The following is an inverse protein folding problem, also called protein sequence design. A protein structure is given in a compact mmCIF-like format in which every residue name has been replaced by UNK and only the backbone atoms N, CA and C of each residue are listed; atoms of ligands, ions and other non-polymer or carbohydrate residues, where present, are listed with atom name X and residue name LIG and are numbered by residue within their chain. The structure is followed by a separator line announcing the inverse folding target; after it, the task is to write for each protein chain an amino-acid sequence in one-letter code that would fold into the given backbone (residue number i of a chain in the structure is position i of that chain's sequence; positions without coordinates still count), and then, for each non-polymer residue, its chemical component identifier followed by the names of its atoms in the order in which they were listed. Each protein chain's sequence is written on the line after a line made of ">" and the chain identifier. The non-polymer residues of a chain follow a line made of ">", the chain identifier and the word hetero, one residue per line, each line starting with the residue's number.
data_IF_982211839720
#
_entry.id   IF_982211839720
#
_cell.length_a   1.000
_cell.length_b   1.000
_cell.length_c   1.000
_cell.angle_alpha   90.00
_cell.angle_beta   90.00
_cell.angle_gamma   90.00
#
_symmetry.space_group_name_H-M   'P 1'
#
loop_
_entity.id
_entity.type
_entity.pdbx_description
1 polymer ?
#
# COMPACT_ATOMS: atom_id res chain seq x y z
N UNK A 1 -16.96 11.30 12.66
CA UNK A 1 -15.96 11.15 11.96
C UNK A 1 -14.81 12.32 11.83
N UNK A 2 -13.37 12.16 11.38
CA UNK A 2 -12.65 12.91 10.77
C UNK A 2 -12.43 12.53 9.51
N UNK A 3 -12.75 14.15 8.40
CA UNK A 3 -12.59 13.95 6.69
C UNK A 3 -10.84 13.43 6.72
N UNK A 4 -10.19 13.70 7.57
CA UNK A 4 -8.87 13.03 7.06
C UNK A 4 -8.53 11.84 6.89
N UNK A 5 -9.26 10.95 8.42
CA UNK A 5 -9.39 10.03 8.48
C UNK A 5 -10.29 9.04 7.65
N UNK A 6 -10.64 9.45 6.84
CA UNK A 6 -12.06 9.00 6.54
C UNK A 6 -11.25 8.69 4.60
N UNK A 7 -10.88 9.51 3.93
CA UNK A 7 -9.72 9.56 2.74
C UNK A 7 -8.94 8.55 2.61
N UNK A 8 -7.89 8.78 4.30
CA UNK A 8 -6.95 7.67 4.64
C UNK A 8 -7.46 6.22 4.54
N UNK A 9 -8.49 5.85 5.46
CA UNK A 9 -8.72 4.84 5.63
C UNK A 9 -9.35 3.95 4.39
N UNK A 10 -10.10 4.77 3.33
CA UNK A 10 -10.63 4.41 2.16
C UNK A 10 -9.73 3.83 1.11
N UNK A 11 -8.44 4.76 1.23
CA UNK A 11 -7.04 4.02 0.57
C UNK A 11 -6.25 3.36 0.84
N UNK A 12 -6.01 3.29 2.45
CA UNK A 12 -5.38 1.39 2.93
C UNK A 12 -6.12 0.36 2.80
N UNK A 13 -7.65 0.88 2.83
CA UNK A 13 -8.39 -0.17 2.52
C UNK A 13 -8.28 -1.02 0.17
N UNK A 14 -8.02 0.33 0.06
CA UNK A 14 -7.54 -0.47 -0.99
C UNK A 14 -5.98 -1.02 -1.37
N UNK A 15 -5.22 -0.52 -1.01
CA UNK A 15 -3.99 -1.34 -0.68
C UNK A 15 -3.75 -2.09 -0.05
N UNK A 16 -4.83 -2.63 1.11
CA UNK A 16 -5.25 -3.95 2.11
C UNK A 16 -5.42 -5.02 1.19
N UNK A 17 -6.70 -4.87 0.48
CA UNK A 17 -7.37 -5.82 -0.21
C UNK A 17 -6.70 -5.82 -1.42
N UNK A 18 -5.66 -5.62 -1.62
CA UNK A 18 -5.11 -5.74 -3.02
C UNK A 18 -3.70 -6.44 -2.20
N UNK A 19 -3.42 -6.78 -1.67
CA UNK A 19 -1.89 -7.57 -0.53
C UNK A 19 -2.67 -8.46 -0.02
N UNK A 20 -3.65 -8.56 0.21
CA UNK A 20 -4.79 -9.58 0.72
C UNK A 20 -4.91 -10.58 -0.32
N UNK A 21 -5.79 -10.26 -1.52
CA UNK A 21 -5.29 -10.71 -2.43
C UNK A 21 -3.93 -11.93 -2.90
N UNK A 22 -3.18 -10.85 -3.26
CA UNK A 22 -1.94 -11.27 -3.71
C UNK A 22 -1.30 -12.50 -2.32
N UNK A 23 -1.32 -12.19 -1.08
CA UNK A 23 -1.07 -13.49 -0.21
C UNK A 23 -1.83 -14.94 -0.30
N UNK A 24 -3.15 -14.61 -0.27
CA UNK A 24 -3.86 -15.79 -0.78
C UNK A 24 -3.61 -16.48 -1.70
N UNK A 25 -3.60 -15.53 -3.41
CA UNK A 25 -2.68 -16.34 -4.37
C UNK A 25 -1.42 -17.09 -4.23
N UNK A 26 -0.30 -16.49 -3.39
CA UNK A 26 0.93 -17.04 -3.26
C UNK A 26 0.71 -18.27 -1.75
N UNK A 27 -0.17 -18.49 -1.56
CA UNK A 27 -0.73 -19.75 -0.88
C UNK A 27 -0.49 -19.34 1.37
N UNK A 28 -0.55 -17.90 1.47
CA UNK A 28 -0.45 -18.21 2.84
C UNK A 28 -1.97 -17.42 3.36
N UNK A 29 -1.47 -18.11 4.42
CA UNK A 29 -3.08 -17.34 5.55
C UNK A 29 -2.86 -16.07 6.64
N UNK A 30 -3.55 -15.17 5.72
CA UNK A 30 -3.16 -13.70 6.06
C UNK A 30 -4.01 -13.28 7.66
N UNK A 31 -4.05 -13.91 8.57
CA UNK A 31 -4.11 -14.00 10.04
C UNK A 31 -3.47 -14.50 10.61
N UNK A 32 -2.38 -14.59 10.41
CA UNK A 32 -0.90 -15.05 11.15
C UNK A 32 -0.09 -14.08 10.48
N UNK A 33 -0.22 -12.96 11.67
CA UNK A 33 1.16 -11.82 11.53
C UNK A 33 2.25 -12.17 11.81
N UNK A 34 3.29 -11.25 11.29
CA UNK A 34 4.51 -11.10 11.69
C UNK A 34 4.92 -10.38 13.22
N UNK A 35 3.89 -9.47 13.11
CA UNK A 35 3.97 -8.69 14.69
C UNK A 35 2.40 -8.42 14.97
N UNK A 36 1.88 -8.22 13.84
CA UNK A 36 0.23 -7.82 14.45
C UNK A 36 -0.80 -9.53 14.77
N UNK A 37 -1.03 -9.24 16.15
CA UNK A 37 -1.55 -10.78 16.73
C UNK A 37 -2.96 -10.72 16.82
N UNK A 38 -3.89 -9.68 16.58
CA UNK A 38 -5.20 -9.40 16.67
C UNK A 38 -6.13 -10.44 16.08
N UNK A 39 -6.33 -11.80 17.77
CA UNK A 39 -7.10 -12.52 17.70
C UNK A 39 -8.32 -12.34 16.54
N UNK A 40 -8.99 -11.39 16.27
CA UNK A 40 -9.96 -11.30 15.54
C UNK A 40 -9.72 -10.22 14.78
N UNK A 41 -8.72 -10.27 14.10
CA UNK A 41 -8.12 -9.53 13.05
C UNK A 41 -7.90 -10.31 11.62
N UNK A 42 -8.28 -10.88 10.97
CA UNK A 42 -8.14 -12.20 9.55
C UNK A 42 -7.61 -11.81 9.01
N UNK A 43 -6.59 -10.43 8.64
CA UNK A 43 -5.84 -9.83 7.65
C UNK A 43 -4.58 -9.66 8.66
N UNK A 44 -4.12 -9.42 9.49
CA UNK A 44 -2.93 -9.48 10.57
C UNK A 44 -1.53 -9.18 9.65
N UNK A 45 -1.38 -10.61 8.53
CA UNK A 45 0.18 -10.22 7.75
C UNK A 45 -0.12 -9.46 6.62
N UNK A 46 -1.31 -8.99 6.33
CA UNK A 46 -2.09 -7.99 5.15
C UNK A 46 -1.46 -6.24 5.92
N UNK A 47 -1.56 -6.26 7.16
CA UNK A 47 -1.45 -5.32 7.92
C UNK A 47 0.04 -4.85 8.58
N UNK A 48 0.57 -6.00 8.21
CA UNK A 48 2.22 -5.68 8.38
C UNK A 48 3.08 -5.66 7.24
N UNK A 49 2.45 -5.99 6.15
CA UNK A 49 3.05 -5.78 4.58
C UNK A 49 2.42 -4.44 3.85
N UNK A 50 1.50 -3.63 4.69
CA UNK A 50 1.00 -2.34 3.89
C UNK A 50 1.92 -1.62 4.56
N UNK A 51 2.75 -2.07 5.25
CA UNK A 51 4.03 -0.34 5.98
C UNK A 51 4.49 0.59 4.45
N UNK A 52 4.90 -0.12 3.66
CA UNK A 52 5.77 0.48 3.04
C UNK A 52 4.85 1.15 1.62
N UNK A 53 3.71 0.64 2.10
CA UNK A 53 2.70 1.50 0.55
C UNK A 53 2.02 2.23 1.30
N UNK A 54 1.99 2.70 2.91
CA UNK A 54 0.86 3.57 3.20
C UNK A 54 1.58 5.19 2.75
N UNK A 55 2.62 5.11 3.07
CA UNK A 55 3.32 6.86 2.14
C UNK A 55 2.73 7.32 1.06
N UNK A 56 2.72 6.15 -0.28
CA UNK A 56 1.89 6.42 -1.34
C UNK A 56 0.40 6.88 -1.21
N UNK A 57 -0.53 5.99 -0.20
CA UNK A 57 -1.86 6.91 0.17
C UNK A 57 -2.32 7.97 0.34
N UNK A 58 -0.67 8.02 1.67
CA UNK A 58 -0.88 9.49 2.03
C UNK A 58 -0.82 10.56 1.69
N UNK A 59 0.22 10.76 0.04
CA UNK A 59 0.64 11.63 -0.76
C UNK A 59 -0.87 11.88 -1.35
N UNK A 60 -1.58 10.83 -2.12
CA UNK A 60 -2.60 11.06 -3.04
C UNK A 60 -3.94 11.52 -1.64
N UNK A 61 -3.87 11.31 -0.79
CA UNK A 61 -5.44 11.53 0.10
C UNK A 61 -5.21 12.87 0.70
N UNK A 62 -3.73 13.32 0.63
CA UNK A 62 -3.39 15.15 1.28
C UNK A 62 -4.00 15.85 -0.08
N UNK A 63 -3.86 14.90 -1.29
CA UNK A 63 -4.71 16.46 -2.80
C UNK A 63 -5.51 16.18 -2.77
N UNK A 64 -6.39 14.91 -2.08
CA UNK A 64 -8.09 15.11 -2.68
C UNK A 64 -8.62 15.44 -1.56
N UNK A 65 -8.33 15.42 0.07
CA UNK A 65 -9.41 15.65 1.26
C UNK A 65 -9.25 16.73 1.30
N UNK A 66 -11.15 17.11 1.88
CA UNK A 66 -11.72 17.33 1.67
C UNK A 66 -12.53 18.25 3.15
N UNK A 67 -13.09 18.96 3.59
CA UNK A 67 -13.87 19.31 4.99
C UNK A 67 -14.75 18.33 5.27
N UNK A 68 -15.84 17.44 3.97
CA UNK A 68 -16.77 16.65 4.03
C UNK A 68 -16.31 14.91 4.69
N UNK A 69 -16.94 14.63 5.61
CA UNK A 69 -16.08 13.16 5.58
C UNK A 69 -16.62 12.00 5.02
N UNK A 70 -17.75 12.20 4.04
CA UNK A 70 -17.84 11.23 3.36
C UNK A 70 -17.66 11.27 1.99
N UNK A 71 -17.10 10.60 1.05
CA UNK A 71 -16.20 10.64 -0.05
C UNK A 71 -17.09 10.58 -1.26
N UNK A 72 -16.67 11.16 -2.20
CA UNK A 72 -17.26 12.06 -3.41
C UNK A 72 -17.19 10.68 -4.27
N UNK A 73 -18.17 10.09 -4.99
CA UNK A 73 -17.46 9.57 -6.50
C UNK A 73 -16.43 9.90 -7.25
N UNK A 74 -15.93 11.22 -6.92
CA UNK A 74 -14.67 11.15 -7.68
C UNK A 74 -13.00 11.38 -6.66
N UNK A 75 -13.52 11.19 -5.69
CA UNK A 75 -12.54 11.09 -4.66
C UNK A 75 -12.50 9.44 -4.37
N UNK A 76 -13.38 8.62 -4.50
CA UNK A 76 -13.37 6.85 -4.50
C UNK A 76 -12.41 6.56 -5.50
N UNK A 77 -12.92 7.31 -6.86
CA UNK A 77 -12.16 6.63 -8.32
C UNK A 77 -10.57 7.00 -8.11
N UNK A 78 -10.16 8.07 -7.62
CA UNK A 78 -9.23 8.60 -7.50
C UNK A 78 -8.18 7.66 -6.31
N UNK A 79 -8.48 7.36 -5.33
CA UNK A 79 -8.01 6.42 -4.04
C UNK A 79 -8.07 5.30 -4.95
N UNK A 80 -8.66 4.59 -6.30
CA UNK A 80 -8.98 3.34 -6.40
C UNK A 80 -7.60 3.44 -7.45
N UNK A 81 -7.45 4.68 -8.21
CA UNK A 81 -6.26 4.92 -8.94
C UNK A 81 -4.81 5.02 -8.87
N UNK A 82 -4.63 4.89 -7.06
CA UNK A 82 -3.37 4.67 -6.34
C UNK A 82 -2.54 3.57 -6.83
N UNK A 83 -3.09 2.37 -7.24
CA UNK A 83 -2.89 0.85 -8.01
C UNK A 83 -2.02 1.16 -9.03
N UNK A 84 -2.14 1.99 -9.66
CA UNK A 84 -1.98 2.35 -10.68
C UNK A 84 -0.70 3.39 -10.99
N UNK A 85 -0.77 4.17 -9.68
CA UNK A 85 0.97 4.72 -9.60
C UNK A 85 1.98 4.37 -9.67
N UNK A 86 2.76 4.74 -10.19
CA UNK A 86 4.38 4.44 -10.00
C UNK A 86 4.92 3.97 -9.03
N UNK A 87 5.54 3.09 -8.38
CA UNK A 87 6.74 2.82 -7.74
C UNK A 87 8.07 1.95 -8.40
N UNK A 88 8.91 2.49 -7.42
CA UNK A 88 10.24 1.55 -7.69
C UNK A 88 10.62 0.95 -7.25
N UNK A 89 11.12 -0.61 -7.78
CA UNK A 89 11.38 -2.04 -6.72
C UNK A 89 12.59 -2.21 -7.64
N UNK A 90 13.85 -2.77 -6.95
CA UNK A 90 15.09 -2.53 -7.52
C UNK A 90 15.57 -1.86 -8.81
N UNK A 91 15.54 -0.05 -8.83
CA UNK A 91 15.46 0.54 -9.53
C UNK A 91 14.56 -0.14 -11.04
N UNK A 92 13.75 -0.35 -11.05
CA UNK A 92 12.55 -1.19 -11.94
C UNK A 92 10.96 -0.24 -11.73
N UNK A 93 10.80 0.70 -12.41
CA UNK A 93 9.70 1.12 -12.19
C UNK A 93 8.40 0.53 -13.01
N UNK A 94 7.54 -0.08 -12.35
CA UNK A 94 6.26 -0.74 -11.75
C UNK A 94 5.20 -0.15 -11.48
N UNK A 95 4.23 -0.33 -11.66
CA UNK A 95 2.97 0.02 -10.90
C UNK A 95 2.52 -0.67 -9.67
N UNK A 96 1.97 0.07 -8.42
CA UNK A 96 2.03 0.22 -6.87
C UNK A 96 1.68 -1.14 -7.34
N UNK A 97 -0.26 -1.77 -7.68
CA UNK A 97 -0.05 -3.24 -7.95
C UNK A 97 0.86 -4.26 -8.49
N UNK A 98 1.25 -4.13 -9.50
CA UNK A 98 2.22 -4.91 -9.67
C UNK A 98 3.77 -4.83 -8.43
N UNK A 99 4.21 -4.08 -8.04
CA UNK A 99 5.31 -3.72 -7.21
C UNK A 99 4.33 -4.98 -5.70
N UNK A 100 3.41 -4.56 -4.80
CA UNK A 100 2.82 -5.80 -4.02
C UNK A 100 3.02 -7.03 -4.47
N UNK A 101 2.90 -7.26 -5.85
CA UNK A 101 2.89 -8.75 -6.29
C UNK A 101 4.32 -8.95 -6.03
N UNK A 102 5.39 -8.61 -6.62
CA UNK A 102 6.48 -8.98 -6.50
C UNK A 102 7.29 -8.83 -5.19
N UNK A 103 6.54 -7.82 -4.31
CA UNK A 103 6.96 -7.95 -2.75
C UNK A 103 6.18 -9.21 -1.82
N UNK A 104 5.40 -9.38 -2.07
CA UNK A 104 4.64 -11.18 -1.73
C UNK A 104 5.39 -12.27 -2.46
N UNK A 105 5.95 -12.03 -3.73
CA UNK A 105 6.31 -13.42 -3.98
C UNK A 105 7.86 -13.31 -3.94
N UNK A 106 8.65 -12.27 -3.36
CA UNK A 106 9.88 -12.42 -2.89
C UNK A 106 9.72 -12.71 -1.10
N UNK A 107 8.84 -12.46 -0.78
CA UNK A 107 8.40 -12.03 0.23
C UNK A 107 8.42 -14.04 0.83
N UNK A 108 7.68 -14.70 0.08
CA UNK A 108 7.65 -16.13 -0.07
C UNK A 108 8.66 -16.80 -0.25
N UNK A 109 9.47 -16.09 -1.32
CA UNK A 109 10.84 -16.75 -1.57
C UNK A 109 11.86 -17.16 -0.08
N UNK A 110 11.93 -15.47 0.28
CA UNK A 110 12.99 -15.67 1.56
C UNK A 110 12.48 -16.07 2.79
N UNK A 111 11.26 -16.54 2.47
CA UNK A 111 10.50 -17.63 4.24
C UNK A 111 11.01 -18.69 3.50
N UNK A 112 11.28 -19.52 2.36
CA UNK A 112 11.22 -20.85 1.84
C UNK A 112 12.43 -21.19 1.84
N UNK A 113 13.46 -19.77 1.06
CA UNK A 113 15.03 -20.03 1.26
C UNK A 113 15.57 -19.42 2.71
N UNK A 114 14.42 -19.28 3.43
CA UNK A 114 15.32 -18.57 5.19
C UNK A 114 16.02 -17.44 4.32
N UNK A 115 16.20 -16.70 3.86
CA UNK A 115 17.41 -15.53 3.36
C UNK A 115 16.51 -14.16 2.98
N UNK A 116 16.19 -13.18 4.16
CA UNK A 116 16.09 -12.11 4.33
C UNK A 116 16.23 -10.95 2.94
N UNK A 117 17.88 -11.60 2.34
CA UNK A 117 18.13 -10.79 1.63
C UNK A 117 16.96 -10.82 0.15
N UNK A 118 16.52 -11.78 -0.12
CA UNK A 118 15.50 -12.17 -1.09
C UNK A 118 14.01 -10.90 -1.20
N UNK A 119 14.09 -10.63 0.12
CA UNK A 119 12.69 -9.84 0.02
C UNK A 119 12.83 -8.13 -0.93
N UNK A 120 11.93 -8.32 -1.48
CA UNK A 120 12.12 -6.94 -2.40
C UNK A 120 11.10 -6.14 -2.05
N UNK A 121 11.59 -4.95 -1.08
CA UNK A 121 10.64 -3.34 -0.84
C UNK A 121 10.27 -2.23 -2.15
N UNK A 122 9.44 -1.66 -1.58
CA UNK A 122 9.52 -0.88 -2.84
C UNK A 122 10.00 0.87 -2.44
N UNK A 123 10.89 1.51 -3.11
CA UNK A 123 11.33 2.38 -3.71
C UNK A 123 10.63 3.52 -2.95
N UNK A 124 10.17 4.35 -1.45
CA UNK A 124 9.19 5.46 -1.75
C UNK A 124 10.10 6.54 -2.88
N UNK A 125 9.92 6.95 -3.87
CA UNK A 125 10.49 8.26 -4.60
C UNK A 125 10.00 9.25 -3.37
N UNK A 126 11.08 10.22 -3.29
CA UNK A 126 10.52 11.40 -2.36
C UNK A 126 9.96 12.39 -2.99
N UNK A 127 8.87 12.66 -2.03
CA UNK A 127 7.73 13.90 -2.31
C UNK A 127 8.92 14.99 -3.35
N UNK A 128 8.84 15.13 -4.16
CA UNK A 128 9.86 16.21 -4.82
C UNK A 128 8.92 17.36 -4.82
N UNK A 129 8.49 18.35 -4.07
CA UNK A 129 8.22 19.66 -4.47
C UNK A 129 8.48 20.34 -5.82
N UNK A 130 7.70 20.33 -6.38
CA UNK A 130 7.87 21.12 -7.26
C UNK A 130 7.70 23.00 -7.13
N UNK A 131 8.87 23.43 -7.21
CA UNK A 131 9.57 24.29 -7.34
C UNK A 131 8.37 25.46 -7.92
N UNK A 132 7.73 25.92 -7.76
CA UNK A 132 6.89 27.15 -7.87
C UNK A 132 7.70 27.82 -8.85
N UNK A 133 7.57 28.07 -9.95
CA UNK A 133 8.26 29.26 -10.89
C UNK A 133 8.03 30.20 -9.84
N UNK A 134 8.27 31.15 -9.11
CA UNK A 134 8.49 32.10 -8.44
C UNK A 134 8.36 33.45 -9.90
N UNK A 135 7.54 34.29 -9.87
CA UNK A 135 7.03 35.52 -11.05
C UNK A 135 8.33 36.35 -11.96
#
# INVERSE_FOLDING_TARGET
>A
DDPINSVLNYGYAIVRNTIIRDLVCAGFYPAIGIHHEGPFNGFNLADDLIEPWRAMVDVVAHEIVSSQTNLSREQRRTLALVLHNACFINEEKNTISNGINIMIQSFKQAIEESDINLLKLPDILPVEKIEVISE
#
